data_IF_782257262564
#
_entry.id   IF_782257262564
#
_cell.length_a   1.000
_cell.length_b   1.000
_cell.length_c   1.000
_cell.angle_alpha   90.00
_cell.angle_beta   90.00
_cell.angle_gamma   90.00
#
_symmetry.space_group_name_H-M   'P 1'
#
loop_
_entity.id
_entity.type
_entity.pdbx_description
1 polymer ?
#
# COMPACT_ATOMS: atom_id res chain seq x y z
N UNK A 1 6.53 -23.26 6.90
CA UNK A 1 6.72 -21.84 8.33
C UNK A 1 5.37 -21.79 8.35
N UNK A 2 5.14 -21.87 9.79
CA UNK A 2 3.96 -21.63 10.68
C UNK A 2 3.68 -20.18 10.80
N UNK A 3 2.37 -19.71 10.82
CA UNK A 3 1.84 -18.47 11.43
C UNK A 3 2.76 -17.97 12.69
N UNK A 4 2.43 -18.75 14.14
CA UNK A 4 3.48 -18.10 14.78
C UNK A 4 5.12 -18.27 14.74
N UNK A 5 5.89 -18.56 13.89
CA UNK A 5 7.11 -18.28 13.45
C UNK A 5 7.11 -17.24 12.42
N UNK A 6 6.55 -16.90 11.45
CA UNK A 6 6.46 -15.92 11.00
C UNK A 6 6.01 -14.26 11.60
N UNK A 7 4.75 -14.56 12.47
CA UNK A 7 4.63 -13.58 13.26
C UNK A 7 6.21 -12.68 14.18
N UNK A 8 6.63 -14.14 15.04
CA UNK A 8 7.95 -13.36 15.78
C UNK A 8 9.16 -13.42 14.99
N UNK A 9 9.29 -13.94 13.67
CA UNK A 9 10.54 -13.27 12.63
C UNK A 9 10.20 -12.02 12.25
N UNK A 10 9.01 -11.51 12.36
CA UNK A 10 8.80 -10.12 11.72
C UNK A 10 8.56 -9.43 12.85
N UNK A 11 8.71 -9.86 14.22
CA UNK A 11 8.70 -8.99 15.31
C UNK A 11 10.33 -8.91 15.68
N UNK A 12 11.27 -10.02 15.65
CA UNK A 12 12.47 -9.98 15.38
C UNK A 12 13.06 -8.82 14.92
N UNK A 13 12.59 -8.58 12.98
CA UNK A 13 13.64 -7.88 12.46
C UNK A 13 12.92 -6.05 12.53
N UNK A 14 11.83 -6.00 13.86
CA UNK A 14 11.72 -4.18 14.09
C UNK A 14 13.27 -4.04 14.69
N UNK A 15 13.06 -3.07 14.54
CA UNK A 15 14.29 -1.98 15.46
C UNK A 15 14.22 -1.38 16.86
N UNK A 16 12.89 -1.65 16.70
CA UNK A 16 12.21 -1.47 18.42
C UNK A 16 11.05 -1.99 18.81
N UNK A 17 10.69 -2.15 19.73
CA UNK A 17 9.81 -2.70 20.69
C UNK A 17 8.25 -2.94 19.69
N UNK A 18 7.94 -3.34 18.98
CA UNK A 18 6.20 -3.21 18.38
C UNK A 18 5.36 -2.51 19.36
N UNK A 19 4.92 -1.26 18.76
CA UNK A 19 3.62 -1.11 19.73
C UNK A 19 2.34 -2.18 19.92
N UNK A 20 1.37 -2.41 20.53
CA UNK A 20 0.58 -3.33 20.58
C UNK A 20 -0.30 -3.29 19.28
N UNK A 21 -0.57 -2.05 18.69
CA UNK A 21 -1.03 -2.09 17.51
C UNK A 21 -0.16 -2.79 16.19
N UNK A 22 0.97 -2.54 16.37
CA UNK A 22 1.77 -3.23 15.64
C UNK A 22 1.81 -4.35 15.34
N UNK A 23 2.09 -5.04 16.89
CA UNK A 23 1.89 -6.59 16.82
C UNK A 23 0.96 -7.06 16.50
N UNK A 24 -0.39 -6.53 16.74
CA UNK A 24 -1.95 -6.90 16.30
C UNK A 24 -1.82 -7.15 14.62
N UNK A 25 -1.06 -5.70 13.84
CA UNK A 25 -1.18 -5.64 11.75
C UNK A 25 0.09 -7.26 12.28
N UNK A 26 1.26 -6.97 12.51
CA UNK A 26 2.13 -8.20 12.48
C UNK A 26 1.49 -9.69 12.25
N UNK A 27 0.63 -9.64 13.60
CA UNK A 27 -0.39 -11.25 13.22
C UNK A 27 -1.08 -11.03 11.90
N UNK A 28 -1.96 -9.91 11.70
CA UNK A 28 -2.50 -10.19 10.16
C UNK A 28 -2.08 -10.38 9.44
N UNK A 29 -0.78 -9.76 9.17
CA UNK A 29 0.19 -9.94 7.53
C UNK A 29 0.64 -11.10 8.14
N UNK A 30 1.21 -12.01 8.95
CA UNK A 30 1.71 -13.57 8.56
C UNK A 30 0.29 -14.01 8.70
N UNK A 31 -0.56 -13.67 9.21
CA UNK A 31 -2.10 -15.01 8.34
C UNK A 31 -2.05 -14.33 7.16
N UNK A 32 -2.32 -13.14 6.45
CA UNK A 32 -2.01 -12.84 5.44
C UNK A 32 -1.06 -13.01 4.30
N UNK A 33 -0.09 -13.48 5.00
CA UNK A 33 1.04 -14.34 3.39
C UNK A 33 1.12 -15.43 3.46
N UNK A 34 0.41 -16.20 4.86
CA UNK A 34 0.13 -17.67 4.47
C UNK A 34 -1.34 -18.16 4.42
N UNK A 35 -2.03 -17.12 3.67
CA UNK A 35 -3.64 -17.77 3.57
C UNK A 35 -3.32 -18.45 2.30
N UNK A 36 -4.28 -19.62 1.84
CA UNK A 36 -4.34 -20.28 1.23
C UNK A 36 -5.09 -19.65 -0.48
N UNK A 37 -6.01 -18.66 -0.02
CA UNK A 37 -6.49 -18.39 -1.07
C UNK A 37 -6.05 -17.54 -1.97
N UNK A 38 -6.48 -17.58 -3.47
CA UNK A 38 -6.05 -16.88 -4.58
C UNK A 38 -6.70 -15.60 -4.26
N UNK A 39 -5.91 -14.22 -4.42
CA UNK A 39 -6.67 -13.09 -4.86
C UNK A 39 -6.43 -12.55 -3.18
N UNK A 40 -5.92 -12.36 -2.55
CA UNK A 40 -5.78 -12.16 -1.33
C UNK A 40 -5.14 -10.14 -1.52
N UNK A 41 -6.15 -9.22 -0.61
CA UNK A 41 -5.60 -8.15 -0.30
C UNK A 41 -5.68 -7.62 1.04
N UNK A 42 -4.83 -6.66 1.38
CA UNK A 42 -4.66 -5.99 2.76
C UNK A 42 -4.34 -4.54 2.51
N UNK A 43 -5.56 -4.22 3.26
CA UNK A 43 -5.33 -2.75 3.37
C UNK A 43 -5.02 -2.19 5.09
N UNK A 44 -3.43 -1.56 4.81
CA UNK A 44 -3.08 -0.86 6.37
C UNK A 44 -3.44 0.69 5.74
N UNK A 45 -3.65 1.17 6.95
CA UNK A 45 -4.39 2.59 7.23
C UNK A 45 -3.07 3.11 8.55
N UNK A 46 -2.83 4.29 8.30
CA UNK A 46 -2.29 4.27 9.73
C UNK A 46 -1.57 6.17 10.01
N UNK A 47 -1.84 7.19 10.47
CA UNK A 47 -1.45 8.19 10.61
C UNK A 47 0.41 8.37 10.33
N UNK A 48 1.00 9.52 9.97
CA UNK A 48 2.48 9.96 10.01
C UNK A 48 2.83 9.48 11.59
N UNK A 49 4.13 8.55 11.64
CA UNK A 49 4.38 8.73 12.68
C UNK A 49 3.97 7.10 13.54
N UNK A 50 3.10 6.43 12.97
CA UNK A 50 2.86 5.08 13.26
C UNK A 50 3.58 3.75 13.22
N UNK A 51 4.63 4.05 12.28
CA UNK A 51 5.53 2.57 11.63
C UNK A 51 5.27 2.43 10.56
N UNK A 52 4.59 2.36 9.86
CA UNK A 52 4.03 1.72 8.67
C UNK A 52 5.25 0.99 7.33
N UNK A 53 6.14 2.39 7.56
CA UNK A 53 7.48 2.18 6.50
C UNK A 53 8.06 1.34 7.37
N UNK A 54 8.24 1.24 8.46
CA UNK A 54 9.30 0.30 9.87
C UNK A 54 8.73 -1.49 9.41
N UNK A 55 7.31 -1.87 9.64
CA UNK A 55 6.11 -2.60 9.29
C UNK A 55 7.03 -3.08 8.04
N UNK A 56 7.07 -2.47 6.87
CA UNK A 56 7.06 -2.62 5.50
C UNK A 56 8.60 -3.45 5.52
N UNK A 57 9.42 -2.43 5.95
CA UNK A 57 10.61 -2.97 6.15
C UNK A 57 11.37 -4.37 6.84
N UNK A 58 10.72 -4.41 7.97
CA UNK A 58 10.75 -5.58 8.68
C UNK A 58 10.23 -7.06 7.47
N UNK A 59 9.48 -7.23 6.97
CA UNK A 59 8.55 -7.46 6.00
C UNK A 59 9.66 -7.76 4.85
N UNK A 60 9.68 -7.19 4.44
CA UNK A 60 10.80 -7.28 3.07
C UNK A 60 12.09 -7.95 3.75
N UNK A 61 12.50 -7.66 4.73
CA UNK A 61 13.99 -8.54 5.22
C UNK A 61 13.33 -10.09 5.93
N UNK A 62 12.08 -10.04 6.21
CA UNK A 62 12.32 -11.58 6.51
C UNK A 62 11.86 -12.07 5.32
N UNK A 63 10.96 -11.68 3.95
CA UNK A 63 10.33 -12.44 2.63
C UNK A 63 11.59 -12.33 1.57
N UNK A 64 12.44 -11.93 1.61
CA UNK A 64 14.35 -12.13 1.01
C UNK A 64 15.07 -13.31 1.76
N UNK A 65 14.77 -13.06 3.22
CA UNK A 65 15.86 -14.19 3.77
C UNK A 65 15.07 -15.71 2.75
N UNK A 66 13.93 -15.86 2.89
CA UNK A 66 12.85 -16.74 2.54
C UNK A 66 12.44 -17.19 0.98
N UNK A 67 13.62 -15.97 0.12
CA UNK A 67 13.60 -16.44 -0.85
C UNK A 67 11.68 -15.87 -1.61
N UNK A 68 11.07 -15.30 -1.03
CA UNK A 68 9.74 -14.41 -2.01
C UNK A 68 9.87 -13.43 -2.12
N UNK A 69 9.53 -13.16 -3.29
CA UNK A 69 9.62 -11.86 -4.15
C UNK A 69 8.95 -11.08 -3.45
N UNK A 70 9.55 -9.79 -3.53
CA UNK A 70 8.90 -8.65 -2.86
C UNK A 70 9.08 -7.17 -4.06
N UNK A 71 8.12 -6.50 -4.32
CA UNK A 71 8.16 -5.40 -5.01
C UNK A 71 7.41 -4.48 -4.15
N UNK A 72 8.17 -3.48 -4.12
CA UNK A 72 7.73 -2.25 -3.22
C UNK A 72 6.86 -1.24 -4.88
N UNK A 73 6.47 -0.09 -4.87
CA UNK A 73 5.76 0.45 -5.57
C UNK A 73 5.22 1.73 -4.49
N UNK A 74 5.31 2.75 -5.77
CA UNK A 74 4.53 4.46 -4.89
C UNK A 74 3.88 4.86 -6.06
N UNK A 75 2.72 5.86 -5.98
CA UNK A 75 2.27 6.77 -6.94
C UNK A 75 3.02 7.45 -7.69
N UNK A 76 4.15 7.97 -6.82
CA UNK A 76 5.04 9.22 -7.00
C UNK A 76 6.75 9.01 -7.29
N UNK A 77 7.30 9.35 -7.92
CA UNK A 77 9.02 9.49 -7.82
C UNK A 77 9.25 9.82 -6.41
N UNK A 78 9.07 11.13 -5.78
CA UNK A 78 9.52 11.45 -4.78
C UNK A 78 8.69 10.02 -3.64
N UNK A 79 7.46 9.52 -3.41
CA UNK A 79 7.37 8.57 -2.41
C UNK A 79 7.97 7.49 -2.42
N UNK A 80 8.45 7.22 -3.94
CA UNK A 80 9.03 5.99 -4.58
C UNK A 80 11.04 5.97 -3.99
N UNK A 81 11.15 6.64 -3.95
CA UNK A 81 12.92 7.33 -3.16
C UNK A 81 12.92 7.06 -1.63
N UNK A 82 11.65 7.88 -1.57
CA UNK A 82 11.75 7.92 -0.13
C UNK A 82 11.46 6.05 0.80
N UNK A 83 10.16 5.44 0.17
CA UNK A 83 10.27 4.15 0.46
C UNK A 83 11.30 3.57 0.26
N UNK A 84 12.12 3.34 -0.85
CA UNK A 84 13.14 2.38 -1.26
C UNK A 84 14.27 3.01 -0.12
N UNK A 85 14.64 4.10 0.53
CA UNK A 85 15.73 4.63 1.58
C UNK A 85 14.91 4.00 2.73
N UNK A 86 14.02 3.55 3.17
CA UNK A 86 13.51 3.07 4.57
C UNK A 86 13.38 1.86 4.30
N UNK A 87 12.64 0.95 3.27
CA UNK A 87 12.63 -0.01 3.30
C UNK A 87 14.10 -1.11 2.69
N UNK A 88 15.30 -0.13 2.69
CA UNK A 88 16.19 -0.68 2.26
C UNK A 88 16.43 -1.63 0.83
N UNK A 89 15.39 -1.03 0.19
CA UNK A 89 15.02 -2.08 -0.99
C UNK A 89 14.65 -1.67 -2.13
N UNK A 90 14.74 -1.96 -3.75
CA UNK A 90 14.49 -0.87 -4.04
C UNK A 90 12.90 -0.81 -4.66
N UNK A 91 12.51 0.43 -4.75
CA UNK A 91 10.77 0.89 -4.79
C UNK A 91 11.08 1.91 -6.26
N UNK A 92 10.04 0.96 -7.35
CA UNK A 92 9.69 2.31 -7.83
C UNK A 92 7.96 2.66 -8.17
N UNK A 93 7.99 3.73 -9.44
CA UNK A 93 6.39 4.17 -9.05
C UNK A 93 5.79 2.95 -10.21
N UNK A 94 4.22 2.88 -9.27
CA UNK A 94 3.40 2.17 -10.41
C UNK A 94 3.39 2.47 -11.68
N UNK A 95 3.40 3.27 -12.34
CA UNK A 95 3.50 4.13 -13.78
C UNK A 95 4.27 3.05 -14.61
N UNK A 96 5.49 3.30 -13.86
CA UNK A 96 6.92 2.74 -14.33
C UNK A 96 7.04 0.74 -14.42
N UNK A 97 6.80 0.45 -13.53
CA UNK A 97 6.45 -1.02 -13.37
C UNK A 97 5.28 -1.65 -13.83
N UNK A 98 3.82 -1.32 -14.52
CA UNK A 98 3.04 -1.86 -14.82
C UNK A 98 2.81 -1.42 -16.40
N UNK A 99 3.06 -0.30 -16.66
CA UNK A 99 2.91 0.36 -18.30
C UNK A 99 4.28 -0.14 -18.86
N UNK A 100 3.72 -0.47 -20.71
CA UNK A 100 4.70 -0.36 -21.60
C UNK A 100 4.32 0.79 -22.84
N UNK A 101 5.30 1.54 -23.00
CA UNK A 101 4.66 2.50 -24.18
C UNK A 101 5.28 1.96 -25.06
N UNK A 102 3.97 1.82 -26.49
CA UNK A 102 4.07 0.86 -27.75
C UNK A 102 4.05 2.67 -28.56
N UNK A 103 4.39 2.25 -30.29
CA UNK A 103 3.60 3.12 -30.86
C UNK A 103 3.08 2.27 -31.58
N UNK A 104 2.30 2.80 -32.36
CA UNK A 104 1.24 2.11 -33.38
C UNK A 104 1.20 2.43 -35.13
N UNK A 105 1.75 1.83 -35.93
CA UNK A 105 2.29 1.87 -36.73
C UNK A 105 1.52 3.52 -37.67
N UNK A 106 1.07 4.57 -37.12
CA UNK A 106 1.14 5.59 -37.55
C UNK A 106 1.50 6.45 -36.64
N UNK A 107 2.43 6.07 -35.48
CA UNK A 107 2.97 7.19 -34.54
C UNK A 107 2.26 7.66 -33.28
N UNK A 108 1.01 7.08 -33.22
CA UNK A 108 0.42 7.45 -32.28
C UNK A 108 1.08 6.49 -31.03
N UNK A 109 1.20 7.69 -30.00
CA UNK A 109 1.76 6.77 -28.53
C UNK A 109 0.28 5.67 -27.87
N UNK A 110 1.01 3.93 -27.57
CA UNK A 110 -0.11 3.32 -26.97
C UNK A 110 0.54 2.85 -25.78
N UNK A 111 -0.41 3.25 -24.76
CA UNK A 111 0.01 2.83 -23.29
C UNK A 111 -0.63 1.05 -23.02
N UNK A 112 0.41 0.56 -22.99
CA UNK A 112 -0.37 -1.15 -22.57
C UNK A 112 0.27 -1.48 -21.07
N UNK A 113 -0.35 -2.66 -20.73
CA UNK A 113 0.25 -3.01 -19.71
C UNK A 113 1.42 -4.23 -19.74
N UNK A 114 2.44 -4.45 -19.03
CA UNK A 114 2.74 -5.37 -18.95
C UNK A 114 2.86 -7.02 -18.61
N UNK A 115 2.97 -7.88 -19.25
CA UNK A 115 2.80 -9.01 -18.39
C UNK A 115 3.04 -9.39 -17.38
N UNK A 116 2.78 -9.58 -16.32
CA UNK A 116 2.84 -9.94 -14.79
C UNK A 116 4.02 -11.36 -14.47
N UNK A 117 5.10 -11.23 -15.01
CA UNK A 117 6.01 -12.35 -15.02
C UNK A 117 6.35 -12.81 -13.31
N UNK A 118 5.75 -12.31 -12.51
CA UNK A 118 6.20 -12.83 -11.01
C UNK A 118 5.52 -13.98 -10.71
N UNK A 119 6.40 -14.60 -9.47
CA UNK A 119 5.72 -15.68 -8.88
C UNK A 119 5.99 -15.86 -7.19
N UNK A 120 5.15 -15.93 -6.37
CA UNK A 120 5.33 -16.22 -4.65
C UNK A 120 5.84 -14.67 -4.77
N UNK A 121 4.83 -13.43 -5.02
CA UNK A 121 5.73 -12.11 -4.36
C UNK A 121 4.43 -11.35 -4.08
N UNK A 122 5.02 -10.91 -3.22
CA UNK A 122 4.10 -9.54 -2.10
C UNK A 122 4.80 -8.38 -3.09
N UNK A 123 3.46 -7.29 -3.31
CA UNK A 123 3.55 -6.41 -3.78
C UNK A 123 3.01 -5.32 -2.60
N UNK A 124 3.57 -4.13 -2.56
CA UNK A 124 3.53 -3.27 -1.56
C UNK A 124 3.59 -1.90 -2.09
N UNK A 125 2.08 -1.43 -1.92
CA UNK A 125 2.48 -0.03 -2.37
C UNK A 125 2.19 1.25 -1.15
N UNK A 126 2.79 1.77 -1.19
CA UNK A 126 2.91 3.10 0.08
C UNK A 126 2.05 4.30 -1.02
N UNK A 127 1.60 5.14 0.24
CA UNK A 127 0.86 6.47 -0.63
C UNK A 127 -0.33 6.31 -1.12
N UNK A 128 -0.50 4.62 -1.08
CA UNK A 128 -2.26 4.40 -1.49
C UNK A 128 -3.19 5.20 -1.85
N UNK A 129 -3.64 6.39 -0.43
CA UNK A 129 -3.95 7.43 -0.72
C UNK A 129 -3.92 8.21 -2.25
N UNK A 130 -3.24 8.08 -2.72
CA UNK A 130 -2.67 9.03 -3.68
C UNK A 130 -3.43 8.04 -5.06
N UNK A 131 -4.00 7.29 -5.23
CA UNK A 131 -4.21 6.04 -6.12
C UNK A 131 -5.58 6.61 -6.66
N UNK A 132 -5.92 7.42 -7.69
CA UNK A 132 -7.18 7.88 -8.06
C UNK A 132 -8.09 6.23 -8.86
N UNK A 133 -9.28 6.38 -8.70
CA UNK A 133 -10.20 5.61 -9.67
C UNK A 133 -10.19 6.24 -11.26
N UNK A 134 -10.33 7.95 -11.09
CA UNK A 134 -10.69 8.10 -11.80
C UNK A 134 -9.40 8.91 -13.19
N UNK A 135 -9.76 8.69 -13.86
CA UNK A 135 -8.56 9.06 -15.21
C UNK A 135 -8.73 10.67 -15.19
N UNK A 136 -7.28 11.14 -15.05
CA UNK A 136 -7.22 12.71 -15.13
C UNK A 136 -7.22 12.73 -16.72
N UNK A 137 -7.94 12.96 -16.77
CA UNK A 137 -8.47 13.32 -18.97
C UNK A 137 -8.14 14.70 -18.87
N UNK A 138 -7.53 15.37 -18.47
CA UNK A 138 -7.44 16.79 -19.12
C UNK A 138 -5.60 17.38 -19.42
N UNK A 139 -4.77 16.59 -19.38
CA UNK A 139 -3.37 16.77 -19.62
C UNK A 139 -2.88 15.28 -20.49
N UNK A 140 -3.77 14.39 -20.78
CA UNK A 140 -3.48 13.73 -21.70
C UNK A 140 -4.11 12.89 -22.14
N UNK A 141 -4.28 12.89 -23.60
CA UNK A 141 -5.50 11.66 -24.14
C UNK A 141 -4.97 10.74 -24.54
N UNK A 142 -4.86 10.23 -23.26
CA UNK A 142 -4.14 9.01 -23.35
C UNK A 142 -5.78 7.84 -22.38
N UNK A 143 -6.27 7.18 -22.85
CA UNK A 143 -7.45 5.81 -22.43
C UNK A 143 -8.02 5.65 -21.26
N UNK A 144 -8.98 5.89 -21.04
CA UNK A 144 -9.97 6.52 -19.49
C UNK A 144 -9.92 5.19 -19.08
N UNK A 145 -8.60 4.29 -18.70
CA UNK A 145 -8.52 3.20 -17.60
C UNK A 145 -7.73 3.77 -15.96
N UNK A 146 -8.63 3.13 -15.15
CA UNK A 146 -8.33 3.55 -13.76
C UNK A 146 -6.91 2.37 -13.29
N UNK A 147 -5.84 3.30 -13.03
CA UNK A 147 -4.99 3.36 -12.03
C UNK A 147 -4.82 1.92 -11.30
N UNK A 148 -6.02 2.09 -10.68
CA UNK A 148 -6.07 1.02 -9.26
C UNK A 148 -6.12 -0.20 -10.28
N UNK A 149 -7.25 0.26 -11.21
CA UNK A 149 -7.93 -1.04 -11.48
C UNK A 149 -6.40 -1.86 -12.48
N UNK A 150 -6.15 -0.62 -13.74
CA UNK A 150 -4.59 -1.85 -14.32
C UNK A 150 -3.70 -2.30 -12.67
N UNK A 151 -3.71 -1.51 -12.05
CA UNK A 151 -2.57 -2.07 -10.84
C UNK A 151 -2.83 -3.56 -10.41
N UNK A 152 -4.38 -3.34 -10.08
CA UNK A 152 -4.63 -5.01 -9.34
C UNK A 152 -4.77 -6.28 -10.66
N UNK A 153 -5.35 -5.56 -12.61
CA UNK A 153 -5.28 -6.28 -13.18
C UNK A 153 -3.66 -6.67 -13.00
N UNK A 154 -2.83 -6.23 -13.52
CA UNK A 154 -1.77 -6.31 -13.79
C UNK A 154 -0.82 -7.50 -12.59
N UNK A 155 -1.09 -7.12 -11.04
CA UNK A 155 -0.71 -8.16 -10.18
C UNK A 155 -1.38 -9.82 -9.87
N UNK A 156 -2.60 -9.49 -10.02
CA UNK A 156 -3.59 -10.49 -9.91
C UNK A 156 -3.28 -12.10 -11.23
N UNK A 157 -2.83 -11.15 -12.75
CA UNK A 157 -2.24 -11.78 -13.62
C UNK A 157 -0.93 -12.54 -13.08
N UNK A 158 -0.14 -12.55 -12.35
CA UNK A 158 0.71 -13.00 -11.77
C UNK A 158 0.39 -14.37 -11.14
N UNK A 159 1.42 -15.18 -10.81
CA UNK A 159 1.09 -16.46 -10.23
C UNK A 159 1.37 -16.42 -8.40
N UNK A 160 0.02 -16.83 -7.52
CA UNK A 160 0.36 -16.46 -6.14
C UNK A 160 1.17 -15.04 -5.58
N UNK A 161 0.53 -14.18 -6.62
CA UNK A 161 0.86 -12.35 -6.38
C UNK A 161 -0.14 -12.45 -5.24
N UNK A 162 0.61 -11.48 -4.29
CA UNK A 162 -0.38 -10.81 -2.61
C UNK A 162 -0.42 -9.62 -3.16
N UNK A 163 -1.16 -8.34 -2.76
CA UNK A 163 -1.25 -6.88 -2.20
C UNK A 163 -1.17 -6.64 -1.03
N UNK A 164 -0.21 -5.68 -0.96
CA UNK A 164 -0.70 -5.29 0.83
C UNK A 164 -0.53 -3.26 0.07
N UNK A 165 -1.99 -2.56 0.14
CA UNK A 165 -2.38 -1.12 -0.05
C UNK A 165 -1.70 0.05 1.68
N UNK A 166 -1.06 0.27 1.67
CA UNK A 166 -0.84 1.30 2.64
C UNK A 166 -0.87 2.94 2.38
N UNK A 167 -1.52 3.10 3.57
CA UNK A 167 -1.77 5.03 3.39
C UNK A 167 -2.16 5.68 4.39
N UNK A 168 -2.23 7.15 4.38
CA UNK A 168 -2.89 7.78 5.72
C UNK A 168 -4.30 8.22 5.15
N UNK A 169 -5.19 8.00 5.81
CA UNK A 169 -6.42 8.16 5.70
C UNK A 169 -7.22 9.94 6.17
N UNK A 170 -5.94 10.29 7.04
CA UNK A 170 -6.19 11.82 6.98
C UNK A 170 -5.18 12.35 6.49
N UNK A 171 -4.37 11.91 5.33
CA UNK A 171 -4.21 12.39 4.26
C UNK A 171 -5.19 13.45 3.43
N UNK A 172 -4.26 14.44 2.63
CA UNK A 172 -5.32 14.69 1.09
C UNK A 172 -5.83 13.62 0.15
N UNK A 173 -7.00 13.23 -0.10
CA UNK A 173 -7.43 12.27 -1.07
C UNK A 173 -6.96 12.54 -2.24
N UNK A 174 -7.22 11.46 -3.64
CA UNK A 174 -5.95 12.03 -4.67
C UNK A 174 -7.56 13.41 -5.16
N UNK A 175 -6.79 13.77 -6.03
CA UNK A 175 -7.22 15.17 -6.72
C UNK A 175 -8.49 15.01 -6.95
N UNK A 176 -9.95 15.61 -6.82
CA UNK A 176 -11.01 15.56 -7.54
C UNK A 176 -12.09 14.67 -6.32
N UNK A 177 -11.40 13.86 -5.15
CA UNK A 177 -12.00 12.49 -4.75
C UNK A 177 -12.27 13.40 -3.24
N UNK A 178 -13.37 12.86 -2.44
CA UNK A 178 -13.30 13.11 -1.01
C UNK A 178 -12.86 12.05 -0.48
N UNK A 179 -12.83 10.79 -0.90
CA UNK A 179 -12.17 9.58 -0.08
C UNK A 179 -11.59 9.33 -1.20
N UNK A 180 -10.06 8.47 -0.92
CA UNK A 180 -9.13 7.49 -1.92
C UNK A 180 -9.46 6.16 -1.97
N UNK A 181 -10.50 5.39 -3.07
CA UNK A 181 -10.85 4.52 -3.29
C UNK A 181 -9.97 3.35 -2.68
N UNK A 182 -8.48 3.50 -3.10
CA UNK A 182 -7.61 2.38 -2.68
C UNK A 182 -7.78 2.39 -1.53
N UNK A 183 -7.99 2.86 -0.64
CA UNK A 183 -8.33 2.76 1.09
C UNK A 183 -9.42 2.42 1.66
N UNK A 184 -10.65 2.89 0.26
CA UNK A 184 -11.96 2.13 0.87
C UNK A 184 -12.38 0.83 0.78
N UNK A 185 -12.39 0.16 1.81
CA UNK A 185 -13.13 -1.30 2.08
C UNK A 185 -13.92 -1.87 1.67
N UNK A 186 -15.32 -1.12 1.67
CA UNK A 186 -16.56 -1.01 0.49
C UNK A 186 -16.51 -1.18 -0.82
N UNK A 187 -15.65 0.00 -1.31
CA UNK A 187 -15.35 0.00 -2.74
C UNK A 187 -14.54 -1.30 -2.99
N UNK A 188 -13.40 -1.55 -2.67
CA UNK A 188 -12.55 -2.77 -3.00
C UNK A 188 -13.51 -3.83 -2.76
N UNK A 189 -14.26 -4.20 -1.79
CA UNK A 189 -14.98 -5.46 -1.76
C UNK A 189 -15.79 -5.94 -2.76
N UNK A 190 -16.61 -4.16 -3.16
CA UNK A 190 -17.77 -4.23 -4.12
C UNK A 190 -17.25 -4.27 -5.81
N UNK A 191 -15.87 -4.17 -5.76
CA UNK A 191 -15.27 -3.38 -6.97
C UNK A 191 -14.32 -4.93 -7.84
N UNK A 192 -14.02 -5.90 -6.56
CA UNK A 192 -13.25 -7.16 -6.79
C UNK A 192 -13.20 -8.19 -6.67
N UNK A 193 -14.44 -8.69 -5.41
CA UNK A 193 -14.72 -9.42 -5.32
C UNK A 193 -13.27 -10.51 -4.13
N UNK A 194 -12.32 -9.91 -3.47
CA UNK A 194 -11.53 -10.37 -3.01
C UNK A 194 -11.40 -10.64 -1.66
N UNK A 195 -11.01 -11.61 -1.09
CA UNK A 195 -11.06 -11.41 0.32
C UNK A 195 -9.95 -10.36 1.01
N UNK A 196 -10.66 -9.57 1.37
CA UNK A 196 -10.11 -8.23 1.80
C UNK A 196 -9.71 -8.22 3.54
N UNK A 197 -8.60 -7.95 4.13
CA UNK A 197 -8.44 -7.47 5.32
C UNK A 197 -8.08 -6.01 5.36
N UNK A 198 -8.49 -5.73 6.33
CA UNK A 198 -8.20 -4.19 7.35
C UNK A 198 -7.75 -3.92 8.49
N UNK A 199 -6.32 -3.28 8.42
CA UNK A 199 -5.78 -2.71 9.66
C UNK A 199 -5.75 -1.12 10.01
N UNK A 200 -5.71 -0.97 10.70
CA UNK A 200 -5.23 0.85 11.18
C UNK A 200 -4.46 1.10 12.41
N UNK A 201 -3.81 1.71 12.10
CA UNK A 201 -2.80 1.90 12.92
C UNK A 201 -3.33 3.14 13.70
N UNK A 202 -3.07 3.50 15.03
CA UNK A 202 -3.46 4.79 15.85
C UNK A 202 -2.13 5.38 16.41
N UNK A 203 -1.51 4.32 17.32
CA UNK A 203 -0.68 4.69 18.24
C UNK A 203 0.77 5.40 17.26
N UNK A 204 1.08 6.95 17.54
CA UNK A 204 2.20 7.15 17.32
C UNK A 204 3.53 6.91 18.00
N UNK A 205 4.25 6.83 17.44
CA UNK A 205 5.74 6.30 18.04
C UNK A 205 6.86 7.59 18.19
N UNK A 206 6.38 8.29 17.67
CA UNK A 206 7.65 8.82 17.42
C UNK A 206 8.07 10.03 19.23
N UNK A 207 9.59 10.00 18.61
CA UNK A 207 10.01 10.28 19.98
C UNK A 207 10.21 11.96 20.24
N UNK A 208 9.13 12.58 19.75
CA UNK A 208 8.79 14.20 20.46
C UNK A 208 7.62 14.39 20.46
N UNK A 209 7.38 13.61 21.93
CA UNK A 209 5.91 13.61 22.68
C UNK A 209 5.88 14.93 22.24
N UNK A 210 6.85 15.91 23.15
CA UNK A 210 6.57 17.64 22.96
C UNK A 210 6.56 18.49 21.45
N UNK A 211 6.86 17.64 20.47
CA UNK A 211 6.43 18.47 19.45
C UNK A 211 4.97 19.00 19.16
N UNK A 212 5.23 20.91 19.17
CA UNK A 212 3.65 21.36 18.76
C UNK A 212 3.22 20.89 17.52
N UNK A 213 3.68 20.73 16.90
CA UNK A 213 3.29 20.04 15.54
C UNK A 213 2.37 18.65 14.96
N UNK A 214 3.13 17.54 16.24
CA UNK A 214 2.31 16.24 16.59
C UNK A 214 1.20 16.90 17.24
N UNK A 215 1.32 17.68 18.23
CA UNK A 215 -0.03 18.22 19.05
C UNK A 215 -1.08 18.19 18.20
N UNK A 216 -0.76 19.67 17.43
CA UNK A 216 -1.55 19.88 16.41
C UNK A 216 -2.39 19.15 15.57
N UNK A 217 -1.02 18.50 14.98
CA UNK A 217 -2.17 17.12 14.08
C UNK A 217 -3.02 16.23 14.37
N UNK A 218 -2.87 16.07 15.62
CA UNK A 218 -3.06 15.00 16.69
C UNK A 218 -4.68 16.12 16.67
N UNK A 219 -4.81 16.67 17.58
CA UNK A 219 -6.12 17.58 17.55
C UNK A 219 -6.90 17.49 16.27
N UNK A 220 -5.73 18.08 15.03
CA UNK A 220 -6.94 17.95 13.56
C UNK A 220 -7.51 16.58 13.37
N UNK A 221 -6.60 15.71 13.53
CA UNK A 221 -7.01 14.24 13.26
C UNK A 221 -8.47 13.99 14.31
N UNK A 222 -8.57 14.40 15.53
CA UNK A 222 -9.48 14.18 16.43
C UNK A 222 -10.56 14.92 16.10
N UNK A 223 -10.98 15.80 15.29
CA UNK A 223 -11.90 16.48 14.89
C UNK A 223 -12.04 16.45 13.68
N UNK A 224 -11.72 15.66 12.90
CA UNK A 224 -12.18 14.73 11.76
C UNK A 224 -12.95 13.43 11.82
N UNK A 225 -12.22 12.90 13.07
CA UNK A 225 -13.23 12.28 13.20
C UNK A 225 -13.96 12.21 13.84
N UNK A 226 -14.42 13.26 14.60
CA UNK A 226 -15.36 13.46 15.25
C UNK A 226 -16.64 14.19 14.50
N UNK A 227 -16.36 14.59 13.41
CA UNK A 227 -17.28 14.97 12.11
C UNK A 227 -18.13 13.84 11.85
N UNK A 228 -17.31 13.14 11.01
CA UNK A 228 -17.80 11.64 10.58
C UNK A 228 -18.79 11.21 11.53
N UNK A 229 -18.72 11.12 13.09
CA UNK A 229 -19.92 10.62 13.53
C UNK A 229 -21.41 11.20 13.62
N UNK A 230 -21.42 12.32 12.86
CA UNK A 230 -22.47 13.39 13.33
C UNK A 230 -23.50 13.49 12.20
N UNK A 231 -23.34 11.88 11.09
CA UNK A 231 -24.39 11.66 10.00
C UNK A 231 -24.76 10.40 10.58
#
# INVERSE_FOLDING_TARGET
MTINQLKKLIAERFQYEPTAGQYSLISIIAEFLLDQEDRNLLVIKGYAGTGKTSIVKAIVKVLEEYNHGTVLLAPTGRSAKVLSKYSESPAFTIHKKIYKLNSDTDGNVKIDLFPNLHKNTLFVVDEASMISVASNIEENKFSGRSLLNDLIEYIYNGNNCRLILIGDTAQLPPVGMNISPALDIDFLQASYGFKLRSFELTEVVRQEADSGILFNATLIRKLLLSEKKSY
#
